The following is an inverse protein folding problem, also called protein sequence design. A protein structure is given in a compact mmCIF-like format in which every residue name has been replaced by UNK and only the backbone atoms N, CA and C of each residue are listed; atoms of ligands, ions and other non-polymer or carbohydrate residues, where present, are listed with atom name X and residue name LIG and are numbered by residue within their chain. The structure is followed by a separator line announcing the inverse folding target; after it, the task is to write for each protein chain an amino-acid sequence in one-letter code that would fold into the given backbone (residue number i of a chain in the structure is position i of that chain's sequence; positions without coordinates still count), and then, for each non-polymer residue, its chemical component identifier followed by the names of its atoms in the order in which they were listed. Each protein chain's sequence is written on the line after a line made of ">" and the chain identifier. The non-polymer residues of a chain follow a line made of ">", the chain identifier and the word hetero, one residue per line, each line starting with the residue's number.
data_IF_002652009942
#
_entry.id   IF_002652009942
#
_cell.length_a   1.000
_cell.length_b   1.000
_cell.length_c   1.000
_cell.angle_alpha   90.00
_cell.angle_beta   90.00
_cell.angle_gamma   90.00
#
_symmetry.space_group_name_H-M   'P 1'
#
loop_
_entity.id
_entity.type
_entity.pdbx_description
1 polymer ?
#
# COMPACT_ATOMS: atom_id res chain seq x y z
N UNK A 1 2.44 -11.97 -12.73
CA UNK A 1 1.43 -10.48 -12.75
C UNK A 1 0.53 -11.14 -12.67
N UNK A 2 -0.63 -11.39 -11.39
CA UNK A 2 -1.75 -11.83 -11.10
C UNK A 2 -2.77 -10.96 -10.32
N UNK A 3 -2.29 -9.59 -10.54
CA UNK A 3 -2.82 -8.47 -9.74
C UNK A 3 -4.10 -8.17 -9.67
N UNK A 4 -5.29 -8.58 -11.25
CA UNK A 4 -6.38 -8.30 -11.39
C UNK A 4 -7.17 -9.70 -10.93
N UNK A 5 -6.44 -10.59 -10.11
CA UNK A 5 -7.24 -11.72 -9.86
C UNK A 5 -8.03 -11.22 -8.39
N UNK A 6 -7.28 -10.18 -8.04
CA UNK A 6 -7.77 -9.65 -6.54
C UNK A 6 -8.71 -8.48 -6.91
N UNK A 7 -9.02 -7.75 -7.90
CA UNK A 7 -9.65 -6.39 -8.55
C UNK A 7 -11.00 -6.88 -8.06
N UNK A 8 -11.69 -6.25 -7.52
CA UNK A 8 -13.06 -6.02 -6.77
C UNK A 8 -13.37 -5.04 -8.19
N UNK A 9 -14.90 -5.24 -9.00
CA UNK A 9 -15.42 -4.41 -10.06
C UNK A 9 -16.87 -3.82 -8.94
N UNK A 10 -16.75 -2.56 -9.41
CA UNK A 10 -18.09 -1.86 -8.72
C UNK A 10 -19.20 -1.92 -10.08
N UNK A 11 -20.69 -2.49 -10.22
CA UNK A 11 -21.03 -2.53 -11.15
C UNK A 11 -22.66 -1.99 -10.58
N UNK A 12 -23.24 -2.09 -11.97
CA UNK A 12 -24.71 -2.02 -11.50
C UNK A 12 -25.40 -3.19 -11.54
N UNK A 13 -26.44 -3.38 -10.19
CA UNK A 13 -26.75 -4.88 -10.16
C UNK A 13 -27.61 -5.36 -11.55
N UNK A 14 -28.50 -4.41 -12.29
CA UNK A 14 -28.67 -4.63 -13.33
C UNK A 14 -28.56 -3.42 -14.14
N UNK A 15 -27.28 -3.65 -14.28
CA UNK A 15 -26.88 -3.55 -15.94
C UNK A 15 -27.18 -3.39 -16.78
N UNK A 16 -28.23 -4.21 -17.12
CA UNK A 16 -29.00 -4.86 -18.02
C UNK A 16 -30.70 -3.94 -17.94
N UNK A 17 -30.50 -3.22 -16.37
CA UNK A 17 -31.50 -2.11 -16.47
C UNK A 17 -31.11 -0.68 -16.66
N UNK A 18 -29.94 -0.76 -16.88
CA UNK A 18 -29.37 0.15 -17.77
C UNK A 18 -29.45 0.45 -19.54
N UNK A 19 -29.51 -0.74 -19.61
CA UNK A 19 -30.10 -0.74 -21.05
C UNK A 19 -30.59 -2.22 -21.29
N UNK A 20 -32.11 -1.93 -21.31
CA UNK A 20 -33.18 -3.44 -21.35
C UNK A 20 -32.89 -3.99 -22.53
N UNK A 21 -32.71 -4.96 -23.19
CA UNK A 21 -32.84 -5.42 -24.46
C UNK A 21 -33.79 -5.00 -25.53
N UNK A 22 -34.86 -4.90 -24.67
CA UNK A 22 -36.29 -3.89 -25.66
C UNK A 22 -35.63 -2.42 -25.57
N UNK A 23 -34.08 -1.57 -25.51
CA UNK A 23 -33.89 -0.68 -25.89
C UNK A 23 -32.91 -0.73 -27.07
N UNK A 24 -31.81 -2.05 -26.81
CA UNK A 24 -30.57 -2.15 -27.81
C UNK A 24 -31.65 -2.69 -28.65
N UNK A 25 -32.29 -3.25 -28.75
CA UNK A 25 -32.99 -3.18 -30.49
C UNK A 25 -33.71 -2.50 -31.07
N UNK A 26 -34.20 -1.68 -30.02
CA UNK A 26 -34.77 0.15 -30.79
C UNK A 26 -33.91 1.03 -30.75
N UNK A 27 -33.06 1.02 -30.38
CA UNK A 27 -31.18 1.76 -30.66
C UNK A 27 -31.09 2.39 -31.88
N UNK A 28 -30.86 1.40 -33.20
CA UNK A 28 -30.83 1.86 -34.60
C UNK A 28 -32.13 2.27 -35.50
N UNK A 29 -33.19 2.47 -34.59
CA UNK A 29 -34.49 3.45 -34.73
C UNK A 29 -34.55 4.68 -34.48
N UNK A 30 -33.54 4.99 -33.12
CA UNK A 30 -33.11 6.32 -32.71
C UNK A 30 -32.23 6.93 -33.58
N UNK A 31 -31.58 6.08 -34.09
CA UNK A 31 -30.04 6.73 -34.91
C UNK A 31 -30.74 6.94 -35.83
N UNK A 32 -31.17 6.01 -36.65
CA UNK A 32 -32.23 6.60 -37.99
C UNK A 32 -33.22 7.37 -38.25
N UNK A 33 -34.03 7.66 -36.92
CA UNK A 33 -34.95 8.88 -36.69
C UNK A 33 -34.57 10.00 -36.34
N UNK A 34 -33.17 10.15 -35.94
CA UNK A 34 -32.36 11.37 -35.63
C UNK A 34 -31.65 11.98 -36.87
N UNK A 35 -30.99 11.21 -37.55
CA UNK A 35 -30.86 11.51 -38.54
C UNK A 35 -31.78 12.12 -39.45
N UNK A 36 -32.91 11.30 -39.93
CA UNK A 36 -33.69 11.49 -40.83
C UNK A 36 -34.50 12.80 -40.77
N UNK A 37 -35.04 12.92 -39.26
CA UNK A 37 -36.14 14.01 -38.89
C UNK A 37 -35.50 15.32 -38.47
N UNK A 38 -34.06 15.51 -37.35
CA UNK A 38 -33.58 16.29 -36.86
C UNK A 38 -31.96 16.30 -38.16
N UNK A 39 -31.50 15.79 -38.82
CA UNK A 39 -30.10 15.72 -39.23
C UNK A 39 -29.20 15.55 -38.05
N UNK A 40 -29.52 14.94 -36.68
CA UNK A 40 -28.22 14.87 -35.86
C UNK A 40 -27.83 12.94 -35.91
N UNK A 41 -26.32 13.03 -35.72
CA UNK A 41 -25.72 11.38 -35.47
C UNK A 41 -25.04 11.86 -34.30
N UNK A 42 -25.15 10.62 -33.76
CA UNK A 42 -24.10 10.50 -32.73
C UNK A 42 -23.14 9.86 -32.55
N UNK A 43 -21.85 10.88 -32.61
CA UNK A 43 -20.74 10.62 -32.69
C UNK A 43 -20.04 9.77 -30.96
N UNK A 44 -20.34 10.46 -30.09
CA UNK A 44 -19.62 9.33 -29.08
C UNK A 44 -19.81 8.64 -28.72
N UNK A 45 -18.91 7.74 -28.14
CA UNK A 45 -19.49 6.24 -27.68
C UNK A 45 -19.17 5.98 -26.06
N UNK A 46 -20.49 5.29 -25.06
CA UNK A 46 -21.45 5.07 -25.45
C UNK A 46 -22.32 5.62 -25.89
N UNK A 47 -22.69 5.44 -27.28
CA UNK A 47 -24.03 6.83 -27.45
C UNK A 47 -25.51 6.31 -26.88
N UNK A 48 -25.55 5.18 -26.33
CA UNK A 48 -26.81 4.56 -26.26
C UNK A 48 -27.04 5.13 -24.83
N UNK A 49 -26.14 5.68 -23.79
CA UNK A 49 -26.63 5.94 -22.47
C UNK A 49 -27.25 7.27 -22.31
N UNK A 50 -27.08 8.27 -23.23
CA UNK A 50 -27.75 9.79 -23.23
C UNK A 50 -29.17 9.15 -23.64
N UNK A 51 -29.37 8.55 -24.73
CA UNK A 51 -30.31 8.22 -25.29
C UNK A 51 -31.58 7.73 -24.37
N UNK A 52 -30.69 6.84 -23.61
CA UNK A 52 -31.44 5.95 -22.93
C UNK A 52 -31.85 7.15 -21.63
N UNK A 53 -30.93 7.57 -21.07
CA UNK A 53 -31.73 8.78 -19.80
C UNK A 53 -32.29 9.44 -20.38
N UNK A 54 -32.37 10.15 -21.31
CA UNK A 54 -33.19 11.19 -22.22
C UNK A 54 -34.53 10.05 -21.90
N UNK A 55 -34.81 9.62 -22.63
CA UNK A 55 -35.72 8.32 -22.73
C UNK A 55 -36.64 7.76 -21.17
N UNK A 56 -35.51 7.60 -21.01
CA UNK A 56 -36.03 7.24 -19.16
C UNK A 56 -36.99 8.59 -18.35
N UNK A 57 -36.59 9.81 -18.78
CA UNK A 57 -36.89 11.34 -17.82
C UNK A 57 -38.07 11.92 -18.80
N UNK A 58 -38.38 11.33 -19.99
CA UNK A 58 -39.66 11.38 -20.78
C UNK A 58 -40.80 10.23 -20.08
N UNK A 59 -40.13 9.04 -19.68
CA UNK A 59 -41.18 8.04 -19.02
C UNK A 59 -41.68 8.59 -17.42
N UNK A 60 -40.27 8.47 -16.80
CA UNK A 60 -40.58 9.53 -15.34
C UNK A 60 -41.21 10.29 -15.28
N UNK A 61 -41.21 11.69 -16.32
CA UNK A 61 -42.25 12.68 -16.56
C UNK A 61 -43.91 12.27 -16.90
N UNK A 62 -43.50 11.56 -18.17
CA UNK A 62 -44.96 11.12 -18.12
C UNK A 62 -46.24 10.18 -16.79
N UNK A 63 -45.04 9.81 -16.25
CA UNK A 63 -45.96 8.86 -15.39
C UNK A 63 -46.57 9.63 -13.87
N UNK A 64 -45.40 10.77 -14.02
CA UNK A 64 -45.33 12.10 -12.35
C UNK A 64 -46.82 12.83 -13.19
N UNK A 65 -46.63 13.08 -14.25
CA UNK A 65 -47.95 13.95 -15.28
C UNK A 65 -49.02 13.48 -14.98
N UNK A 66 -49.32 12.12 -15.52
CA UNK A 66 -50.39 11.37 -15.50
C UNK A 66 -51.03 11.36 -14.16
N UNK A 67 -50.71 10.98 -13.25
CA UNK A 67 -50.65 11.30 -12.01
C UNK A 67 -51.23 12.42 -11.22
N UNK A 68 -50.44 13.58 -11.60
CA UNK A 68 -50.89 14.85 -11.25
C UNK A 68 -52.40 15.31 -11.73
N UNK A 69 -52.41 15.10 -12.94
CA UNK A 69 -53.70 15.19 -13.69
C UNK A 69 -54.81 14.74 -12.77
N UNK A 70 -54.69 13.03 -12.75
CA UNK A 70 -55.97 12.48 -11.80
C UNK A 70 -55.80 12.74 -10.82
N UNK A 71 -55.12 13.43 -9.62
CA UNK A 71 -55.12 14.16 -8.57
C UNK A 71 -55.86 15.54 -8.40
N UNK A 72 -56.09 15.88 -9.59
CA UNK A 72 -56.62 17.58 -10.16
C UNK A 72 -55.60 18.20 -9.50
N UNK A 73 -54.13 18.65 -9.60
CA UNK A 73 -53.09 18.98 -9.04
C UNK A 73 -53.36 20.22 -9.95
N UNK A 74 -52.72 21.28 -9.27
CA UNK A 74 -51.97 22.39 -10.30
C UNK A 74 -50.85 22.16 -10.83
N UNK A 75 -50.78 21.65 -12.00
CA UNK A 75 -49.44 21.73 -13.12
C UNK A 75 -48.78 22.97 -13.19
N UNK A 76 -49.16 24.45 -12.69
CA UNK A 76 -48.57 25.30 -12.49
C UNK A 76 -47.29 25.76 -11.06
N UNK A 77 -47.76 25.04 -10.44
CA UNK A 77 -46.81 24.60 -9.38
C UNK A 77 -45.50 23.70 -9.30
N UNK A 78 -44.51 23.86 -9.67
CA UNK A 78 -43.23 23.19 -10.24
C UNK A 78 -42.51 23.06 -8.88
N UNK A 79 -42.90 23.17 -7.84
CA UNK A 79 -42.34 22.39 -6.58
C UNK A 79 -43.13 21.68 -5.71
N UNK A 80 -44.84 21.89 -6.15
CA UNK A 80 -45.50 20.49 -5.91
C UNK A 80 -45.31 19.43 -6.66
N UNK A 81 -45.21 19.37 -8.09
CA UNK A 81 -44.62 18.49 -9.32
C UNK A 81 -43.08 17.69 -8.85
N UNK A 82 -42.64 18.25 -8.52
CA UNK A 82 -41.02 17.98 -7.94
C UNK A 82 -40.67 17.52 -6.75
N UNK A 83 -42.40 17.43 -5.82
CA UNK A 83 -42.23 16.65 -4.82
C UNK A 83 -42.84 15.28 -5.10
N UNK A 84 -43.67 15.66 -5.82
CA UNK A 84 -44.33 14.00 -6.73
C UNK A 84 -42.93 12.91 -7.21
N UNK A 85 -41.52 13.88 -7.81
CA UNK A 85 -40.76 12.60 -8.03
C UNK A 85 -40.12 12.61 -6.62
N UNK A 86 -39.98 12.82 -5.28
CA UNK A 86 -38.82 12.99 -4.34
C UNK A 86 -39.34 11.51 -3.99
N UNK A 87 -37.74 10.41 -3.48
CA UNK A 87 -37.94 9.35 -1.91
C UNK A 87 -39.56 8.94 -2.93
N UNK A 88 -38.84 8.09 -3.89
CA UNK A 88 -39.85 7.58 -4.92
C UNK A 88 -38.94 6.53 -5.59
N UNK A 89 -39.10 5.22 -6.17
CA UNK A 89 -39.47 3.86 -6.96
C UNK A 89 -40.20 4.07 -8.02
N UNK A 90 -39.70 4.25 -9.38
CA UNK A 90 -40.33 4.14 -10.85
C UNK A 90 -40.14 2.95 -11.06
N UNK A 91 -41.40 2.29 -11.62
CA UNK A 91 -41.21 1.21 -12.67
C UNK A 91 -41.43 1.46 -13.66
N UNK A 92 -40.71 1.86 -14.40
CA UNK A 92 -40.47 1.69 -16.05
C UNK A 92 -40.30 0.40 -17.05
N UNK A 93 -40.25 0.67 -18.40
CA UNK A 93 -40.56 -0.46 -18.86
C UNK A 93 -38.65 -0.43 -19.19
N UNK A 94 -38.00 -0.04 -19.00
CA UNK A 94 -36.63 0.18 -19.25
C UNK A 94 -35.86 -0.17 -17.74
N UNK A 95 -36.78 -0.46 -16.62
CA UNK A 95 -36.26 -0.82 -15.30
C UNK A 95 -36.72 0.05 -14.28
N UNK A 96 -36.33 -0.40 -12.94
CA UNK A 96 -36.52 0.23 -11.40
C UNK A 96 -35.29 1.58 -11.03
N UNK A 97 -36.59 2.54 -11.16
CA UNK A 97 -35.57 3.63 -10.90
C UNK A 97 -35.64 4.66 -9.33
N UNK A 98 -35.06 4.84 -8.69
CA UNK A 98 -34.95 5.44 -7.31
C UNK A 98 -34.66 6.64 -7.68
N UNK A 99 -35.09 7.49 -7.25
CA UNK A 99 -35.01 8.79 -6.82
C UNK A 99 -34.92 9.36 -5.23
N UNK A 100 -33.93 9.33 -4.53
CA UNK A 100 -34.03 10.13 -3.36
C UNK A 100 -34.42 11.37 -2.88
N UNK A 101 -34.78 11.73 -1.46
CA UNK A 101 -35.17 12.86 -1.15
C UNK A 101 -34.70 14.06 -1.82
N UNK A 102 -33.06 13.88 -1.87
CA UNK A 102 -32.33 14.76 -2.37
C UNK A 102 -32.37 15.46 -3.75
N UNK A 103 -33.01 14.52 -4.57
CA UNK A 103 -33.53 14.17 -6.09
C UNK A 103 -32.51 13.73 -6.99
N UNK A 104 -31.76 12.96 -6.43
CA UNK A 104 -30.49 11.83 -7.28
C UNK A 104 -31.09 10.47 -7.45
N UNK A 105 -30.59 10.49 -8.45
CA UNK A 105 -31.33 8.88 -8.80
C UNK A 105 -30.33 8.36 -8.31
N UNK A 106 -30.47 6.75 -7.79
CA UNK A 106 -29.90 5.85 -6.94
C UNK A 106 -30.33 4.50 -8.08
N UNK A 107 -29.29 4.12 -8.73
CA UNK A 107 -29.23 2.85 -9.01
C UNK A 107 -28.67 1.66 -7.94
N UNK A 108 -28.88 0.73 -8.04
CA UNK A 108 -28.18 -0.78 -7.56
C UNK A 108 -27.18 -0.93 -7.72
N UNK A 109 -26.37 -0.92 -7.03
CA UNK A 109 -24.93 -1.55 -7.34
C UNK A 109 -24.33 -2.99 -6.67
N UNK A 110 -23.82 -3.59 -7.21
CA UNK A 110 -22.96 -4.62 -7.33
C UNK A 110 -21.62 -4.72 -7.06
N UNK A 111 -21.13 -5.78 -6.44
CA UNK A 111 -19.42 -5.66 -5.89
C UNK A 111 -19.71 -7.30 -6.85
N UNK A 112 -18.78 -7.49 -8.12
CA UNK A 112 -18.08 -8.42 -8.65
C UNK A 112 -16.61 -8.61 -8.26
N UNK A 113 -16.18 -10.13 -8.99
CA UNK A 113 -14.88 -10.65 -9.03
C UNK A 113 -15.05 -11.55 -10.00
N UNK A 114 -13.71 -11.47 -10.60
CA UNK A 114 -13.10 -12.42 -11.54
C UNK A 114 -13.47 -13.95 -11.30
N UNK A 115 -14.14 -14.71 -11.79
CA UNK A 115 -14.13 -16.24 -11.78
C UNK A 115 -12.53 -16.92 -12.34
N UNK A 116 -11.86 -17.11 -11.46
CA UNK A 116 -10.85 -17.82 -11.87
C UNK A 116 -10.63 -18.80 -13.43
N UNK A 117 -11.97 -19.77 -13.25
CA UNK A 117 -11.95 -20.74 -13.67
C UNK A 117 -12.80 -19.93 -15.50
N UNK A 118 -13.19 -19.39 -15.10
CA UNK A 118 -13.87 -18.41 -16.50
C UNK A 118 -13.84 -17.31 -16.44
N UNK A 119 -12.17 -16.78 -16.66
CA UNK A 119 -11.90 -15.32 -16.70
C UNK A 119 -12.93 -14.43 -17.46
N UNK A 120 -13.93 -14.53 -18.07
CA UNK A 120 -15.00 -14.05 -19.00
C UNK A 120 -15.92 -13.45 -18.14
N UNK A 121 -16.30 -14.53 -16.89
CA UNK A 121 -17.21 -13.95 -16.46
C UNK A 121 -16.85 -13.60 -14.69
N UNK A 122 -17.47 -12.45 -14.26
CA UNK A 122 -17.67 -11.65 -13.17
C UNK A 122 -18.84 -12.15 -12.17
N UNK A 123 -18.09 -12.93 -11.21
CA UNK A 123 -19.14 -13.55 -9.93
C UNK A 123 -19.63 -12.23 -9.20
N UNK A 124 -21.04 -11.91 -8.93
CA UNK A 124 -22.04 -10.76 -7.99
C UNK A 124 -21.57 -11.56 -6.75
N UNK A 125 -21.15 -10.52 -5.84
CA UNK A 125 -21.19 -11.48 -4.49
C UNK A 125 -21.98 -10.57 -3.81
N UNK A 126 -22.13 -8.97 -3.31
CA UNK A 126 -22.32 -8.39 -2.88
C UNK A 126 -23.41 -6.80 -3.51
N UNK A 127 -24.36 -6.78 -3.02
CA UNK A 127 -25.33 -5.87 -3.40
C UNK A 127 -25.54 -4.60 -2.82
N UNK A 128 -25.45 -2.99 -3.11
CA UNK A 128 -26.29 -1.95 -2.53
C UNK A 128 -27.43 -1.85 -3.17
N UNK A 129 -28.37 -2.11 -2.21
CA UNK A 129 -29.99 -1.60 -3.05
C UNK A 129 -29.88 0.06 -2.81
N UNK A 130 -31.10 0.66 -3.65
CA UNK A 130 -31.14 2.13 -3.66
C UNK A 130 -31.82 2.19 -2.04
N UNK A 131 -31.82 3.30 -1.36
CA UNK A 131 -32.07 3.95 -0.24
C UNK A 131 -31.68 3.05 0.91
N UNK A 132 -31.01 2.15 0.53
CA UNK A 132 -30.46 0.92 1.59
C UNK A 132 -28.62 1.87 2.28
N UNK A 133 -28.09 1.91 3.41
CA UNK A 133 -26.77 2.44 4.20
C UNK A 133 -26.19 0.86 4.16
N UNK A 134 -26.60 -0.45 3.87
CA UNK A 134 -26.23 -1.50 4.24
C UNK A 134 -25.52 -2.21 2.51
N UNK A 135 -24.47 -3.18 3.12
CA UNK A 135 -24.33 -4.05 1.65
C UNK A 135 -25.35 -5.35 2.35
N UNK A 136 -25.65 -6.06 1.28
CA UNK A 136 -26.32 -7.09 0.98
C UNK A 136 -25.28 -8.43 0.60
N UNK A 137 -25.62 -9.53 1.30
CA UNK A 137 -24.38 -10.59 0.10
C UNK A 137 -25.41 -11.76 -0.45
N UNK A 138 -25.56 -11.30 -1.69
CA UNK A 138 -26.11 -11.93 -2.88
C UNK A 138 -25.76 -12.99 -3.77
N UNK A 139 -24.33 -13.47 -3.28
CA UNK A 139 -23.80 -14.70 -3.31
C UNK A 139 -22.21 -14.97 -2.68
N UNK A 140 -21.60 -16.07 -3.14
CA UNK A 140 -20.05 -16.66 -2.36
C UNK A 140 -19.12 -15.65 -2.96
N UNK A 141 -18.52 -15.26 -2.02
CA UNK A 141 -17.22 -14.72 -1.75
C UNK A 141 -16.22 -15.63 -1.90
N UNK A 142 -15.51 -15.80 -3.06
CA UNK A 142 -14.62 -15.96 -3.00
C UNK A 142 -13.12 -15.48 -3.61
N UNK A 143 -12.23 -14.86 -2.49
CA UNK A 143 -11.04 -14.29 -2.69
C UNK A 143 -9.64 -15.53 -3.24
N UNK A 144 -9.42 -14.96 -4.13
CA UNK A 144 -8.37 -15.88 -4.93
C UNK A 144 -6.84 -15.41 -4.51
N UNK A 145 -6.65 -14.68 -3.02
CA UNK A 145 -5.64 -14.44 -2.18
C UNK A 145 -4.43 -15.22 -2.31
N UNK A 146 -3.24 -14.81 -2.39
CA UNK A 146 -2.09 -15.54 -2.42
C UNK A 146 -2.29 -16.80 -1.18
N UNK A 147 -2.32 -18.11 -1.51
CA UNK A 147 -2.76 -19.12 -0.64
C UNK A 147 -3.88 -19.26 -0.21
N UNK A 148 -4.51 -19.06 -0.83
CA UNK A 148 -6.45 -18.75 -0.30
C UNK A 148 -6.59 -18.25 0.71
N UNK A 149 -5.69 -17.23 1.07
CA UNK A 149 -6.09 -16.31 2.23
C UNK A 149 -6.56 -15.07 2.57
N UNK A 150 -8.04 -15.19 2.34
CA UNK A 150 -9.38 -14.19 2.44
C UNK A 150 -8.67 -13.11 1.66
N UNK A 151 -9.32 -12.19 1.85
CA UNK A 151 -9.21 -10.22 1.33
C UNK A 151 -8.04 -10.22 1.75
N UNK A 152 -6.96 -9.75 0.59
CA UNK A 152 -6.01 -9.03 1.09
C UNK A 152 -6.18 -8.13 2.09
N UNK A 153 -4.92 -7.89 3.33
CA UNK A 153 -4.61 -6.06 3.75
C UNK A 153 -5.14 -5.24 3.34
N UNK A 154 -6.05 -4.16 4.03
CA UNK A 154 -5.56 -2.86 3.35
C UNK A 154 -3.82 -2.31 3.22
N UNK A 155 -3.23 -2.52 4.03
CA UNK A 155 -2.11 -2.22 4.50
C UNK A 155 -1.17 -3.44 3.95
N UNK A 156 0.42 -3.32 3.89
CA UNK A 156 1.07 -4.37 3.43
C UNK A 156 1.57 -4.12 4.68
N UNK A 157 2.23 -6.06 5.11
CA UNK A 157 2.77 -6.03 6.62
C UNK A 157 3.74 -5.16 7.00
N UNK A 158 4.40 -4.57 6.08
CA UNK A 158 5.38 -3.42 6.53
C UNK A 158 5.28 -2.56 6.00
N UNK A 159 3.83 -1.81 6.24
CA UNK A 159 3.48 -0.25 6.07
C UNK A 159 3.82 -0.25 4.04
N UNK A 160 3.09 0.86 3.79
CA UNK A 160 3.48 1.40 2.69
C UNK A 160 5.03 1.42 2.23
N UNK A 161 5.62 2.22 3.20
CA UNK A 161 6.77 2.56 3.07
C UNK A 161 8.24 1.82 2.90
N UNK A 162 7.44 0.18 3.54
CA UNK A 162 8.56 -0.38 4.34
C UNK A 162 8.90 -0.53 5.79
N UNK A 163 8.28 0.77 6.14
CA UNK A 163 8.70 1.51 7.46
C UNK A 163 8.52 0.99 8.79
N UNK A 164 6.77 0.23 8.82
CA UNK A 164 6.25 -0.33 9.42
C UNK A 164 7.63 -1.07 10.90
N UNK A 165 6.91 -0.73 12.20
CA UNK A 165 8.19 -0.97 13.36
C UNK A 165 7.90 -2.42 13.23
N UNK A 166 6.95 -3.69 13.01
CA UNK A 166 6.80 -4.78 13.14
C UNK A 166 7.73 -5.76 12.19
N UNK A 167 8.20 -4.74 10.78
CA UNK A 167 9.32 -5.16 9.98
C UNK A 167 10.91 -5.06 10.33
N UNK A 168 10.86 -3.97 11.62
CA UNK A 168 12.66 -3.51 12.31
C UNK A 168 12.18 -4.11 13.76
N UNK A 169 11.56 -5.51 14.09
CA UNK A 169 12.02 -5.64 15.36
C UNK A 169 12.98 -6.72 15.43
N UNK A 170 13.12 -7.26 14.24
CA UNK A 170 14.33 -8.39 13.99
C UNK A 170 15.82 -7.66 14.20
N UNK A 171 16.02 -5.86 13.43
CA UNK A 171 17.42 -5.24 13.29
C UNK A 171 17.52 -4.75 14.69
N UNK A 172 16.41 -4.26 15.94
CA UNK A 172 17.00 -3.59 16.88
C UNK A 172 17.67 -4.76 17.76
N UNK A 173 17.13 -6.38 17.61
CA UNK A 173 18.13 -7.14 18.27
C UNK A 173 19.58 -7.45 17.74
N UNK A 174 19.79 -7.43 16.66
CA UNK A 174 20.81 -7.47 15.85
C UNK A 174 22.00 -6.15 16.11
N UNK A 175 21.04 -4.83 16.05
CA UNK A 175 21.88 -4.01 16.90
C UNK A 175 22.25 -4.17 18.20
N UNK A 176 21.53 -4.62 19.26
CA UNK A 176 21.96 -4.82 20.79
C UNK A 176 23.40 -5.55 20.25
N UNK A 177 23.10 -6.39 19.96
CA UNK A 177 24.27 -7.71 19.95
C UNK A 177 25.18 -7.04 19.40
N UNK A 178 25.35 -6.39 18.16
CA UNK A 178 26.64 -5.65 17.74
C UNK A 178 27.17 -4.62 19.26
N UNK A 179 26.04 -4.07 19.55
CA UNK A 179 26.83 -2.91 20.75
C UNK A 179 27.42 -3.74 21.43
N UNK A 180 26.56 -4.46 22.00
CA UNK A 180 27.43 -5.51 23.45
C UNK A 180 28.60 -5.80 23.15
N UNK A 181 28.68 -6.75 21.40
CA UNK A 181 29.88 -7.12 21.44
C UNK A 181 31.66 -6.67 21.44
N UNK A 182 30.96 -5.34 20.68
CA UNK A 182 32.06 -4.30 20.80
C UNK A 182 32.01 -3.86 22.48
N UNK A 183 31.22 -3.39 23.17
CA UNK A 183 31.92 -2.99 24.21
C UNK A 183 32.58 -4.30 24.85
N UNK A 184 32.11 -5.57 24.68
CA UNK A 184 32.98 -6.52 25.68
C UNK A 184 34.37 -6.92 25.09
N UNK A 185 34.22 -6.55 23.68
CA UNK A 185 35.93 -6.47 22.75
C UNK A 185 36.74 -5.34 23.03
N UNK A 186 36.55 -4.36 23.36
CA UNK A 186 37.28 -3.01 24.23
C UNK A 186 37.39 -3.38 25.75
N UNK A 187 36.94 -3.91 26.50
CA UNK A 187 37.09 -4.51 28.17
C UNK A 187 38.51 -5.25 27.88
N UNK A 188 38.40 -6.29 27.01
CA UNK A 188 39.34 -7.27 26.89
C UNK A 188 40.56 -6.30 26.34
N UNK A 189 40.52 -5.97 25.31
CA UNK A 189 41.62 -5.45 25.05
C UNK A 189 42.54 -4.65 25.61
N UNK A 190 41.31 -3.20 26.01
CA UNK A 190 41.85 -2.67 28.00
C UNK A 190 42.57 -3.76 28.81
N UNK A 191 41.97 -4.61 29.59
CA UNK A 191 42.63 -5.31 30.13
C UNK A 191 43.73 -6.42 29.91
N UNK A 192 44.14 -6.79 28.31
CA UNK A 192 45.02 -7.28 28.08
C UNK A 192 46.37 -6.27 27.92
N UNK A 193 46.43 -5.00 27.29
CA UNK A 193 47.37 -4.05 27.17
C UNK A 193 47.42 -3.53 28.54
N UNK A 194 46.35 -3.79 30.00
CA UNK A 194 46.77 -2.84 31.30
C UNK A 194 47.94 -4.33 31.76
N UNK A 195 47.69 -5.59 31.25
CA UNK A 195 48.33 -6.88 32.04
C UNK A 195 49.92 -6.59 31.27
N UNK A 196 49.90 -6.72 30.04
CA UNK A 196 51.31 -6.47 29.01
C UNK A 196 52.08 -4.93 29.93
N UNK A 197 51.43 -4.58 30.18
CA UNK A 197 52.44 -3.43 30.75
C UNK A 197 52.78 -3.28 32.15
N UNK A 198 51.99 -4.41 32.74
CA UNK A 198 52.12 -4.71 34.30
C UNK A 198 53.60 -5.84 34.13
N UNK A 199 53.54 -6.40 33.06
CA UNK A 199 54.76 -7.49 33.06
C UNK A 199 55.79 -7.07 32.47
N UNK A 200 55.77 -6.16 31.33
CA UNK A 200 57.03 -5.40 31.17
C UNK A 200 57.42 -4.16 32.22
N UNK A 201 56.70 -4.05 33.27
CA UNK A 201 57.08 -3.01 33.96
C UNK A 201 58.23 -3.95 35.22
N UNK A 202 57.48 -5.60 35.86
CA UNK A 202 57.73 -5.73 36.65
C UNK A 202 59.15 -6.86 35.98
N UNK A 203 59.43 -6.88 34.75
CA UNK A 203 61.12 -7.49 34.20
C UNK A 203 61.64 -6.33 34.42
N UNK A 204 62.85 -6.58 35.40
CA UNK A 204 63.96 -5.88 35.93
C UNK A 204 64.87 -6.17 34.44
N UNK A 205 64.96 -4.69 33.22
CA UNK A 205 65.40 -4.93 32.59
C UNK A 205 66.77 -5.79 32.88
N UNK A 206 67.38 -6.95 32.44
CA UNK A 206 68.38 -7.46 32.76
C UNK A 206 69.86 -7.25 31.89
N UNK A 207 69.55 -6.25 31.06
CA UNK A 207 70.01 -5.69 29.56
C UNK A 207 70.19 -4.58 29.81
N UNK A 208 69.83 -3.68 30.71
CA UNK A 208 70.59 -2.37 31.52
C UNK A 208 71.60 -2.43 31.95
N UNK A 209 72.70 -2.22 31.36
CA UNK A 209 73.56 -2.06 32.43
C UNK A 209 73.95 -0.77 33.34
N UNK A 210 74.22 -0.92 34.35
CA UNK A 210 73.95 0.32 35.11
C UNK A 210 75.17 1.44 34.62
N UNK A 211 74.76 2.49 34.61
CA UNK A 211 75.54 3.71 34.36
C UNK A 211 77.05 3.86 34.70
N UNK A 212 77.40 3.24 36.05
CA UNK A 212 78.67 2.97 36.56
C UNK A 212 79.41 2.33 36.05
N UNK A 213 78.88 1.40 34.75
CA UNK A 213 80.24 0.57 34.04
C UNK A 213 80.71 1.08 32.94
N UNK A 214 80.05 2.57 32.50
CA UNK A 214 80.62 2.76 31.01
C UNK A 214 81.75 3.72 31.31
N UNK A 215 82.13 4.08 32.07
CA UNK A 215 83.40 5.06 32.51
C UNK A 215 84.84 4.77 32.92
N UNK A 216 85.11 3.62 31.82
CA UNK A 216 86.85 2.42 31.97
C UNK A 216 87.54 2.67 30.88
N UNK A 217 86.80 3.18 29.56
CA UNK A 217 87.53 3.26 28.43
C UNK A 217 87.38 4.34 27.36
N UNK A 218 88.33 5.41 28.31
CA UNK A 218 88.92 6.17 27.82
C UNK A 218 90.36 6.43 28.44
N UNK A 219 91.27 6.14 27.87
CA UNK A 219 92.51 6.78 27.72
C UNK A 219 93.29 6.30 28.58
N UNK A 220 94.51 5.22 27.89
CA UNK A 220 95.86 5.30 27.83
C UNK A 220 96.86 5.38 26.46
N UNK A 221 97.04 6.26 25.62
CA UNK A 221 97.95 6.26 24.20
C UNK A 221 99.08 5.25 25.22
N UNK A 222 99.91 4.25 24.50
CA UNK A 222 100.87 3.41 24.84
C UNK A 222 101.89 3.91 24.08
N UNK A 223 102.85 4.75 23.70
CA UNK A 223 104.16 4.90 23.71
C UNK A 223 104.95 3.86 24.43
N UNK A 224 106.12 2.94 23.51
CA UNK A 224 107.10 1.87 24.01
C UNK A 224 108.19 2.58 24.93
N UNK A 225 108.73 2.24 25.65
CA UNK A 225 109.49 1.93 26.24
C UNK A 225 110.28 0.81 27.24
N UNK A 226 110.95 0.59 27.59
CA UNK A 226 111.34 -0.38 28.65
C UNK A 226 111.12 -0.72 30.00
N UNK A 227 110.81 -1.72 30.20
CA UNK A 227 111.02 -2.13 32.00
C UNK A 227 110.47 -2.46 33.23
N UNK A 228 110.88 -3.63 33.40
CA UNK A 228 110.54 -4.10 34.99
C UNK A 228 108.66 -4.25 35.42
N UNK A 229 108.56 -5.31 35.76
CA UNK A 229 107.74 -6.28 37.36
C UNK A 229 107.65 -4.99 38.12
N UNK A 230 106.19 -5.16 38.46
CA UNK A 230 105.48 -5.67 39.27
C UNK A 230 103.93 -5.48 39.73
N UNK A 231 103.23 -6.29 40.07
CA UNK A 231 102.05 -5.72 40.83
C UNK A 231 100.32 -6.57 40.76
N UNK A 232 100.32 -7.78 41.18
CA UNK A 232 99.16 -8.18 40.97
C UNK A 232 98.00 -7.44 41.59
N UNK A 233 96.95 -6.98 41.36
CA UNK A 233 95.26 -7.29 41.51
C UNK A 233 94.34 -7.42 40.84
N UNK A 234 93.60 -8.57 41.26
CA UNK A 234 92.64 -9.06 40.59
C UNK A 234 91.60 -8.40 41.04
N UNK A 235 90.32 -7.19 40.63
CA UNK A 235 89.75 -7.04 40.91
C UNK A 235 88.41 -7.92 40.07
N UNK A 236 87.78 -8.45 40.92
CA UNK A 236 87.04 -8.99 40.15
C UNK A 236 85.82 -7.92 39.25
N UNK A 237 85.22 -8.75 38.14
CA UNK A 237 83.84 -8.49 37.87
C UNK A 237 83.17 -9.75 37.90
#
# INVERSE_FOLDING_TARGET
>A
MDAYRSALVIELLDADALMPSTIFHRFPEFEVRSLRDYNVSYKFPPKWAAVTYTYLLALLFGQVLDQAIQDQADLSDGAAFVRRCLNRTFATRIGRYYINPSGETQSALVLSHFDVTNSSFRQKFLALRPGSSSLEQIGNQRWNGPHGKGVPLNEPRCGYSGEARICYLGDVTSAIIALLSVAAATVIITKFISLLRKYTQTSDPWWLLPDHCLTLLDIVAYRPDRGRSLGKNLATC
#
